data_IF_487784206958
#
_entry.id   IF_487784206958
#
_cell.length_a   1.000
_cell.length_b   1.000
_cell.length_c   1.000
_cell.angle_alpha   90.00
_cell.angle_beta   90.00
_cell.angle_gamma   90.00
#
_symmetry.space_group_name_H-M   'P 1'
#
loop_
_entity.id
_entity.type
_entity.pdbx_description
1 polymer ?
#
# COMPACT_ATOMS: atom_id res chain seq x y z
N UNK A 1 -14.46 29.82 42.41
CA UNK A 1 -13.30 28.94 42.09
C UNK A 1 -13.11 27.59 41.26
N UNK A 2 -12.46 27.84 40.37
CA UNK A 2 -12.04 26.48 39.25
C UNK A 2 -10.71 25.73 39.49
N UNK A 3 -11.37 24.18 39.98
CA UNK A 3 -10.51 23.53 40.34
C UNK A 3 -9.78 22.93 39.13
N UNK A 4 -8.53 23.86 39.03
CA UNK A 4 -7.14 22.71 38.04
C UNK A 4 -7.32 21.48 38.01
N UNK A 5 -7.86 20.69 36.94
CA UNK A 5 -7.35 19.33 37.16
C UNK A 5 -5.96 18.92 36.53
N UNK A 6 -5.03 18.23 37.02
CA UNK A 6 -4.14 17.42 36.39
C UNK A 6 -4.72 16.61 35.14
N UNK A 7 -4.14 16.80 33.87
CA UNK A 7 -4.34 16.17 32.61
C UNK A 7 -3.00 14.66 32.80
N UNK A 8 -3.72 13.90 32.93
CA UNK A 8 -2.47 12.34 32.76
C UNK A 8 -2.59 12.42 31.19
N UNK A 9 -1.39 11.72 30.40
CA UNK A 9 -1.59 10.95 29.61
C UNK A 9 -2.14 9.40 29.33
N UNK A 10 -3.42 8.92 28.26
CA UNK A 10 -3.78 7.99 28.40
C UNK A 10 -2.49 6.69 28.24
N UNK A 11 -1.79 6.58 27.50
CA UNK A 11 -0.49 5.61 27.64
C UNK A 11 -0.39 5.18 28.91
N UNK A 12 0.21 6.75 30.39
CA UNK A 12 0.54 6.62 31.12
C UNK A 12 -0.46 6.03 32.21
N UNK A 13 -1.57 5.92 32.16
CA UNK A 13 -3.23 5.49 32.91
C UNK A 13 -3.06 4.52 32.29
N UNK A 14 -2.36 3.40 31.44
CA UNK A 14 -2.51 1.89 30.99
C UNK A 14 -1.28 1.56 31.52
N UNK A 15 -0.37 2.00 31.37
CA UNK A 15 0.92 1.62 32.41
C UNK A 15 0.84 1.36 33.66
N UNK A 16 0.38 2.24 34.32
CA UNK A 16 -0.22 2.14 35.87
C UNK A 16 -1.07 1.03 35.97
N UNK A 17 -2.25 1.02 35.28
CA UNK A 17 -3.23 0.09 35.05
C UNK A 17 -2.51 -1.69 35.20
N UNK A 18 -1.63 -1.80 34.21
CA UNK A 18 -0.67 -3.07 33.79
C UNK A 18 -0.11 -3.39 34.94
N UNK A 19 0.88 -2.54 35.46
CA UNK A 19 1.50 -2.89 36.55
C UNK A 19 1.01 -3.45 37.84
N UNK A 20 -0.01 -2.35 38.44
CA UNK A 20 -0.84 -3.20 39.29
C UNK A 20 -1.45 -4.55 38.73
N UNK A 21 -1.85 -4.87 37.83
CA UNK A 21 -2.63 -6.66 37.43
C UNK A 21 -1.22 -7.02 37.24
N UNK A 22 0.05 -6.75 36.44
CA UNK A 22 0.99 -7.49 36.90
C UNK A 22 1.50 -8.25 38.53
N UNK A 23 1.18 -7.61 39.44
CA UNK A 23 1.67 -7.61 40.94
C UNK A 23 2.92 -6.96 40.95
N UNK A 24 3.02 -5.96 39.75
CA UNK A 24 4.73 -5.57 39.96
C UNK A 24 4.87 -4.20 41.17
N UNK A 25 3.83 -3.64 41.21
CA UNK A 25 3.72 -2.82 42.31
C UNK A 25 1.83 -2.47 43.15
N UNK A 26 2.27 -1.88 43.88
CA UNK A 26 0.81 -2.13 44.81
C UNK A 26 0.20 -0.46 44.34
N UNK A 27 -1.03 -0.41 44.90
CA UNK A 27 -1.73 0.67 44.50
C UNK A 27 -0.90 2.11 45.52
N UNK A 28 -0.75 1.52 46.55
CA UNK A 28 0.12 2.30 47.34
C UNK A 28 0.96 3.33 47.05
N UNK A 29 1.87 2.13 46.49
CA UNK A 29 3.74 2.19 46.00
C UNK A 29 3.10 3.56 44.75
N UNK A 30 2.31 2.88 44.04
CA UNK A 30 2.30 3.98 42.42
C UNK A 30 1.51 5.35 43.22
N UNK A 31 0.74 5.60 43.98
CA UNK A 31 0.15 6.43 44.68
C UNK A 31 1.45 7.04 45.22
N UNK A 32 2.26 6.88 45.51
CA UNK A 32 3.43 7.20 45.98
C UNK A 32 4.37 7.92 45.57
N UNK A 33 4.45 7.13 44.40
CA UNK A 33 5.53 7.74 43.21
C UNK A 33 5.05 8.35 42.48
N UNK A 34 3.87 8.78 41.92
CA UNK A 34 3.70 9.55 41.16
C UNK A 34 2.62 10.64 41.66
N UNK A 35 2.84 10.60 43.11
CA UNK A 35 1.85 11.72 43.85
C UNK A 35 0.01 11.83 43.49
N UNK A 36 -0.09 10.60 43.45
CA UNK A 36 -1.66 10.34 42.97
C UNK A 36 -2.43 9.96 44.29
N UNK A 37 -3.64 10.66 44.29
CA UNK A 37 -5.06 9.86 44.90
C UNK A 37 -5.01 8.57 44.52
N UNK A 38 -5.32 8.37 45.58
CA UNK A 38 -5.85 6.30 45.87
C UNK A 38 -7.29 6.35 44.43
N UNK A 39 -7.74 7.37 44.58
CA UNK A 39 -9.51 7.42 44.20
C UNK A 39 -9.42 7.54 42.99
N UNK A 40 -8.16 8.51 42.41
CA UNK A 40 -7.67 8.70 40.57
C UNK A 40 -7.49 7.22 40.07
N UNK A 41 -6.60 6.78 40.87
CA UNK A 41 -5.72 5.07 40.10
C UNK A 41 -7.03 4.25 40.43
N UNK A 42 -8.02 4.04 41.60
CA UNK A 42 -9.16 2.99 41.62
C UNK A 42 -10.16 3.61 39.82
N UNK A 43 -10.57 4.90 39.76
CA UNK A 43 -11.00 5.21 38.91
C UNK A 43 -10.79 4.59 37.59
N UNK A 44 -9.16 4.81 37.66
CA UNK A 44 -9.08 4.32 36.06
C UNK A 44 -8.89 2.45 35.85
N UNK A 45 -8.65 2.08 37.31
CA UNK A 45 -8.76 0.14 37.41
C UNK A 45 -10.08 0.00 36.83
N UNK A 46 -11.12 0.82 37.06
CA UNK A 46 -12.29 0.62 37.20
C UNK A 46 -12.85 0.48 35.73
N UNK A 47 -11.96 1.65 34.74
CA UNK A 47 -12.73 2.11 33.23
C UNK A 47 -11.91 1.32 33.08
N UNK A 48 -10.15 0.65 33.14
CA UNK A 48 -9.44 -0.51 32.43
C UNK A 48 -10.39 -1.85 32.29
N UNK A 49 -10.52 -2.06 33.54
CA UNK A 49 -11.01 -3.53 33.35
C UNK A 49 -12.58 -3.38 32.80
N UNK A 50 -13.02 -1.89 32.88
CA UNK A 50 -14.71 -1.81 31.70
C UNK A 50 -13.80 -1.44 30.29
N UNK A 51 -12.83 -2.01 30.01
CA UNK A 51 -12.27 -1.70 28.58
C UNK A 51 -12.11 -0.39 28.06
N UNK A 52 -12.71 0.55 28.72
CA UNK A 52 -13.21 1.86 28.08
C UNK A 52 -12.05 3.18 28.55
N UNK A 53 -10.46 2.37 29.30
CA UNK A 53 -9.44 3.36 29.37
C UNK A 53 -8.58 4.14 28.52
N UNK A 54 -9.08 2.97 27.30
CA UNK A 54 -8.38 3.34 25.76
C UNK A 54 -9.52 4.47 25.38
N UNK A 55 -9.10 5.36 24.70
CA UNK A 55 -9.67 5.98 23.47
C UNK A 55 -10.07 4.71 22.43
N UNK A 56 -11.05 4.25 22.33
CA UNK A 56 -11.55 3.31 21.26
C UNK A 56 -10.29 3.34 19.99
N UNK A 57 -10.24 1.77 19.72
CA UNK A 57 -8.71 2.22 18.55
C UNK A 57 -9.98 1.92 17.68
N UNK A 58 -11.12 0.76 17.93
CA UNK A 58 -11.95 0.55 17.00
C UNK A 58 -12.63 1.59 16.12
N UNK A 59 -12.89 2.65 17.03
CA UNK A 59 -13.00 3.54 15.83
C UNK A 59 -12.56 4.07 14.20
N UNK A 60 -11.17 4.37 14.71
CA UNK A 60 -10.01 4.55 13.58
C UNK A 60 -9.78 3.32 13.08
N UNK A 61 -9.93 2.35 13.62
CA UNK A 61 -9.70 1.10 12.74
C UNK A 61 -10.43 0.62 11.91
N UNK A 62 -11.85 0.84 12.44
CA UNK A 62 -12.79 0.35 11.64
C UNK A 62 -13.17 1.14 10.32
N UNK A 63 -12.36 2.69 10.30
CA UNK A 63 -12.58 3.43 9.60
C UNK A 63 -11.57 2.86 8.63
N UNK A 64 -10.84 3.15 8.66
CA UNK A 64 -8.99 2.39 7.98
C UNK A 64 -9.24 0.89 7.72
N UNK A 65 -10.51 0.17 8.20
CA UNK A 65 -10.58 -0.91 7.59
C UNK A 65 -11.81 -0.77 6.47
N UNK A 66 -12.69 0.14 6.32
CA UNK A 66 -13.31 0.44 5.49
C UNK A 66 -13.09 1.05 4.40
N UNK A 67 -11.66 2.05 4.48
CA UNK A 67 -11.09 2.80 3.52
C UNK A 67 -10.07 1.58 2.63
N UNK A 68 -9.94 0.80 3.75
CA UNK A 68 -9.00 -0.78 3.03
C UNK A 68 -9.65 -1.52 1.56
N UNK A 69 -11.32 -1.75 2.73
CA UNK A 69 -11.82 -2.41 1.38
C UNK A 69 -12.57 -1.41 0.44
N UNK A 70 -12.51 -0.34 0.47
CA UNK A 70 -12.89 0.41 -0.66
C UNK A 70 -11.89 0.61 -1.79
N UNK A 71 -10.46 0.70 -0.83
CA UNK A 71 -9.44 1.14 -1.87
C UNK A 71 -8.81 -0.71 -2.78
N UNK A 72 -9.30 -1.85 -1.63
CA UNK A 72 -9.19 -2.88 -2.41
C UNK A 72 -9.68 -3.34 -3.84
N UNK A 73 -11.61 -2.70 -3.59
CA UNK A 73 -12.03 -2.95 -5.14
C UNK A 73 -12.07 -2.34 -6.07
N UNK A 74 -11.58 -0.73 -5.73
CA UNK A 74 -11.04 0.21 -6.83
C UNK A 74 -9.70 -0.66 -7.32
N UNK A 75 -8.83 -1.18 -6.63
CA UNK A 75 -7.62 -1.87 -7.74
C UNK A 75 -8.26 -2.85 -8.31
N UNK A 76 -8.84 -3.75 -7.63
CA UNK A 76 -9.49 -4.62 -8.45
C UNK A 76 -10.05 -4.25 -10.12
N UNK A 77 -10.96 -3.16 -9.71
CA UNK A 77 -11.60 -2.56 -11.39
C UNK A 77 -10.39 -1.71 -12.24
N UNK A 78 -9.79 -1.33 -11.42
CA UNK A 78 -8.36 -0.50 -12.44
C UNK A 78 -7.81 -1.90 -13.06
N UNK A 79 -7.14 -2.90 -12.35
CA UNK A 79 -6.53 -3.95 -12.69
C UNK A 79 -7.34 -4.28 -14.05
N UNK A 80 -8.95 -5.35 -13.82
CA UNK A 80 -9.95 -5.24 -14.41
C UNK A 80 -9.69 -4.45 -15.99
N UNK A 81 -9.80 -3.05 -15.57
CA UNK A 81 -9.83 -2.30 -16.64
C UNK A 81 -8.57 -2.01 -17.77
N UNK A 82 -7.30 -2.11 -16.94
CA UNK A 82 -5.90 -2.82 -17.81
C UNK A 82 -5.65 -3.67 -18.55
N UNK A 83 -6.41 -4.61 -17.97
CA UNK A 83 -6.11 -5.88 -18.77
C UNK A 83 -6.91 -5.98 -19.74
N UNK A 84 -8.77 -5.12 -19.50
CA UNK A 84 -8.97 -5.30 -21.13
C UNK A 84 -8.84 -4.54 -22.41
N UNK A 85 -7.69 -2.75 -21.52
CA UNK A 85 -7.46 -2.36 -22.43
C UNK A 85 -5.88 -2.76 -23.29
N UNK A 86 -5.23 -3.56 -22.61
CA UNK A 86 -4.12 -4.75 -23.37
C UNK A 86 -4.67 -5.26 -23.91
N UNK A 87 -5.72 -5.71 -24.16
CA UNK A 87 -6.12 -6.73 -24.90
C UNK A 87 -6.75 -5.99 -26.18
N UNK A 88 -7.56 -5.39 -26.06
CA UNK A 88 -8.71 -4.14 -27.05
C UNK A 88 -6.47 -3.85 -28.19
N UNK A 89 -5.89 -3.19 -27.22
CA UNK A 89 -4.59 -2.66 -28.02
C UNK A 89 -3.85 -4.05 -28.39
N UNK A 90 -3.73 -4.92 -28.25
CA UNK A 90 -3.12 -6.47 -28.85
C UNK A 90 -3.78 -6.55 -30.25
N UNK A 91 -5.28 -6.26 -30.15
CA UNK A 91 -6.42 -6.96 -30.92
C UNK A 91 -6.32 -6.04 -32.28
N UNK A 92 -6.25 -4.66 -32.09
CA UNK A 92 -5.43 -3.53 -32.66
C UNK A 92 -4.59 -3.56 -33.73
N UNK A 93 -3.36 -4.40 -32.87
CA UNK A 93 -2.27 -4.34 -33.90
C UNK A 93 -2.04 -5.61 -34.74
N UNK A 94 -3.02 -6.75 -34.19
CA UNK A 94 -3.21 -7.98 -34.99
C UNK A 94 -3.67 -7.50 -36.27
N UNK A 95 -4.96 -6.99 -36.32
CA UNK A 95 -5.57 -6.40 -37.31
C UNK A 95 -4.93 -5.59 -38.59
N UNK A 96 -3.80 -4.37 -37.76
CA UNK A 96 -3.09 -3.90 -38.46
C UNK A 96 -1.79 -4.40 -39.24
N UNK A 97 -1.89 -5.70 -38.28
CA UNK A 97 -0.80 -6.60 -39.26
C UNK A 97 -1.38 -6.98 -40.43
N UNK A 98 -2.53 -7.90 -39.82
CA UNK A 98 -3.18 -8.83 -40.71
C UNK A 98 -3.61 -7.94 -42.39
N UNK A 99 -4.26 -6.86 -41.97
CA UNK A 99 -4.66 -6.14 -42.87
C UNK A 99 -3.09 -5.43 -43.80
N UNK A 100 -2.20 -5.31 -43.63
CA UNK A 100 -0.42 -4.99 -44.09
C UNK A 100 -0.17 -6.09 -44.91
N UNK A 101 -0.68 -7.20 -44.21
CA UNK A 101 0.40 -8.47 -44.67
C UNK A 101 -0.56 -9.30 -46.15
N UNK A 102 -1.46 -8.63 -46.45
CA UNK A 102 -2.57 -8.96 -47.90
C UNK A 102 -1.89 -7.60 -48.81
N UNK A 103 -1.31 -8.31 -49.70
CA UNK A 103 -0.99 -7.47 -50.75
C UNK A 103 -2.25 -6.85 -51.94
N UNK A 104 -2.90 -6.12 -51.52
CA UNK A 104 -3.92 -5.21 -52.14
C UNK A 104 -3.44 -3.81 -53.19
N UNK A 105 -4.14 -3.64 -53.99
CA UNK A 105 -4.20 -2.73 -54.86
C UNK A 105 -3.86 -1.15 -53.95
N UNK A 106 -4.43 -1.00 -53.18
CA UNK A 106 -4.22 0.28 -52.17
C UNK A 106 -3.37 0.33 -51.50
N UNK A 107 -2.64 -0.68 -50.71
CA UNK A 107 -1.27 -0.97 -50.09
C UNK A 107 0.16 -1.73 -51.31
N UNK A 108 0.13 -1.56 -51.98
CA UNK A 108 0.93 -2.40 -53.03
C UNK A 108 2.46 -1.41 -53.00
N UNK A 109 1.92 -0.51 -52.84
CA UNK A 109 3.18 0.79 -52.63
C UNK A 109 4.43 0.94 -51.62
N UNK A 110 3.91 -0.12 -50.49
CA UNK A 110 4.46 -0.32 -49.26
C UNK A 110 5.49 -1.60 -49.46
N UNK A 111 4.65 -2.27 -50.55
CA UNK A 111 5.73 -3.58 -50.70
C UNK A 111 7.04 -3.42 -51.79
N UNK A 112 6.47 -2.25 -53.01
CA UNK A 112 7.17 -2.22 -53.83
C UNK A 112 8.37 -1.10 -53.38
N UNK A 113 9.46 -2.01 -52.47
CA UNK A 113 11.05 -1.53 -52.62
C UNK A 113 11.40 -1.72 -53.71
N UNK A 114 12.49 -0.25 -54.24
CA UNK A 114 13.26 -0.67 -55.61
C UNK A 114 14.25 -1.62 -54.73
N UNK A 115 14.82 -2.62 -56.09
CA UNK A 115 15.69 -3.75 -55.64
C UNK A 115 16.53 -3.24 -55.78
N UNK A 116 16.79 -2.08 -56.12
CA UNK A 116 18.03 -1.43 -56.59
C UNK A 116 19.42 -0.72 -55.19
N UNK A 117 18.62 -1.35 -54.08
CA UNK A 117 19.24 -0.87 -53.10
C UNK A 117 19.63 -2.21 -52.28
N UNK A 118 20.14 -3.43 -53.01
CA UNK A 118 20.73 -4.37 -52.45
C UNK A 118 22.15 -4.65 -53.17
N UNK A 119 22.60 -3.79 -54.23
CA UNK A 119 23.78 -4.13 -54.66
C UNK A 119 24.99 -3.10 -53.85
N UNK A 120 24.75 -2.60 -52.91
CA UNK A 120 25.92 -1.68 -52.14
C UNK A 120 26.15 -2.02 -50.44
N UNK A 121 25.73 -3.17 -50.35
CA UNK A 121 26.59 -3.73 -49.15
C UNK A 121 27.79 -4.80 -49.44
N UNK A 122 28.97 -4.25 -49.09
CA UNK A 122 30.21 -4.94 -49.37
C UNK A 122 29.87 -5.95 -48.32
N UNK A 123 30.77 -7.40 -48.13
CA UNK A 123 30.61 -8.21 -47.53
C UNK A 123 30.89 -7.81 -46.42
N UNK A 124 30.52 -8.33 -45.16
CA UNK A 124 30.50 -8.03 -43.80
C UNK A 124 31.96 -8.48 -43.08
N UNK A 125 33.36 -8.42 -43.35
CA UNK A 125 34.52 -9.04 -42.71
C UNK A 125 33.87 -9.39 -41.19
N UNK A 126 33.62 -10.71 -40.82
CA UNK A 126 33.75 -11.35 -39.70
C UNK A 126 35.22 -11.22 -39.04
N UNK A 127 34.74 -10.43 -38.21
CA UNK A 127 36.04 -10.11 -36.88
C UNK A 127 35.40 -10.33 -35.68
N UNK A 128 35.57 -11.58 -34.72
CA UNK A 128 35.21 -11.56 -33.51
C UNK A 128 35.72 -11.51 -32.97
N UNK A 129 35.37 -10.67 -31.70
CA UNK A 129 35.91 -10.14 -30.68
C UNK A 129 36.14 -11.26 -29.30
N UNK A 130 37.45 -12.31 -29.44
CA UNK A 130 37.77 -13.20 -28.31
C UNK A 130 37.17 -12.33 -27.11
N UNK A 131 36.61 -13.06 -25.84
CA UNK A 131 36.52 -13.05 -24.32
C UNK A 131 37.65 -12.95 -23.90
N UNK A 132 38.05 -12.10 -23.06
CA UNK A 132 38.56 -11.83 -21.71
C UNK A 132 37.93 -11.53 -20.88
N UNK A 133 38.52 -12.53 -19.76
CA UNK A 133 38.36 -12.16 -17.70
C UNK A 133 37.31 -11.89 -17.92
#
# INVERSE_FOLDING_TARGET
MGKIRRKFDVSFKIQVCQRIEANLQTVAEICHDNQLQRAVVEGWLQRYTAGTLAPKANDRQKELERENEKLKAKVGELTMTIDLLKKVEAWKKQQTSVASSIVTSSNLAQFQRPADMLASRSPATTTSPRGTK
#
